data_IF_744785997415
#
_entry.id   IF_744785997415
#
_cell.length_a   1.000
_cell.length_b   1.000
_cell.length_c   1.000
_cell.angle_alpha   90.00
_cell.angle_beta   90.00
_cell.angle_gamma   90.00
#
_symmetry.space_group_name_H-M   'P 1'
#
loop_
_entity.id
_entity.type
_entity.pdbx_description
1 polymer ?
#
# COMPACT_ATOMS: atom_id res chain seq x y z
N UNK A 1 -3.73 5.69 14.95
CA UNK A 1 -2.81 5.93 13.38
C UNK A 1 -3.88 5.39 12.33
N UNK A 2 -3.63 5.41 11.37
CA UNK A 2 -4.26 4.47 10.01
C UNK A 2 -3.28 3.93 9.40
N UNK A 3 -3.10 2.80 9.54
CA UNK A 3 -2.44 2.01 8.74
C UNK A 3 -2.81 1.87 7.15
N UNK A 4 -1.66 2.11 6.23
CA UNK A 4 -2.34 2.25 4.42
C UNK A 4 -0.89 1.57 3.89
N UNK A 5 -1.19 0.86 2.93
CA UNK A 5 -0.27 0.38 1.95
C UNK A 5 -0.43 -1.18 1.46
N UNK A 6 0.42 -1.59 1.61
CA UNK A 6 0.00 -2.78 1.00
C UNK A 6 0.20 -4.09 2.15
N UNK A 7 -0.89 -5.05 2.39
CA UNK A 7 -0.60 -6.19 3.50
C UNK A 7 0.95 -6.69 3.53
N UNK A 8 0.52 -7.25 4.90
CA UNK A 8 1.64 -7.83 5.43
C UNK A 8 2.00 -9.40 5.01
N UNK A 9 1.73 -10.03 3.99
CA UNK A 9 1.85 -11.25 3.29
C UNK A 9 2.93 -11.39 1.93
N UNK A 10 3.08 -12.69 1.93
CA UNK A 10 3.93 -13.56 0.98
C UNK A 10 3.69 -12.98 -0.50
N UNK A 11 2.20 -12.62 -0.99
CA UNK A 11 1.64 -11.76 -2.34
C UNK A 11 2.17 -10.78 -2.34
N UNK A 12 3.03 -10.11 -1.69
CA UNK A 12 4.01 -8.99 -2.29
C UNK A 12 5.37 -9.40 -2.77
N UNK A 13 5.29 -9.47 -3.74
CA UNK A 13 6.00 -10.12 -4.38
C UNK A 13 7.63 -9.36 -5.45
N UNK A 14 8.45 -8.95 -4.68
CA UNK A 14 9.70 -8.37 -5.03
C UNK A 14 10.60 -9.03 -5.76
N UNK A 15 10.59 -8.98 -6.87
CA UNK A 15 11.77 -9.66 -7.91
C UNK A 15 13.01 -9.91 -7.61
N UNK A 16 13.95 -10.77 -7.97
CA UNK A 16 15.46 -10.50 -7.33
C UNK A 16 15.86 -9.37 -8.54
N UNK A 17 16.86 -9.17 -8.33
CA UNK A 17 18.13 -8.35 -9.26
C UNK A 17 17.09 -6.82 -9.59
N UNK A 18 16.72 -6.74 -8.66
CA UNK A 18 15.82 -5.19 -9.25
C UNK A 18 16.37 -3.69 -9.08
N UNK A 19 16.74 -3.26 -9.74
CA UNK A 19 17.13 -1.68 -9.33
C UNK A 19 16.70 -1.01 -8.56
N UNK A 20 15.39 -0.70 -9.32
CA UNK A 20 14.28 0.02 -8.75
C UNK A 20 12.90 -0.41 -8.95
N UNK A 21 12.44 -1.17 -8.00
CA UNK A 21 11.12 -2.75 -8.26
C UNK A 21 9.71 -1.51 -7.07
N UNK A 22 8.54 -0.99 -8.07
CA UNK A 22 7.75 -0.49 -7.03
C UNK A 22 6.45 -1.55 -6.67
N UNK A 23 6.32 -1.54 -5.39
CA UNK A 23 5.31 -2.33 -4.95
C UNK A 23 4.50 -1.24 -4.43
N UNK A 24 2.96 -1.14 -4.65
CA UNK A 24 1.70 -0.67 -4.60
C UNK A 24 1.13 -0.93 -3.77
N UNK A 25 0.43 -0.18 -2.66
CA UNK A 25 -0.39 -0.82 -1.39
C UNK A 25 -1.71 0.49 -1.76
N UNK A 26 -2.57 0.17 -1.91
CA UNK A 26 -4.39 0.67 -2.18
C UNK A 26 -4.88 0.98 -0.95
N UNK A 27 -5.03 2.06 -0.67
CA UNK A 27 -6.81 2.17 0.29
C UNK A 27 -7.42 3.12 -0.81
N UNK A 28 -9.04 2.11 -0.65
CA UNK A 28 -9.82 2.62 -1.98
C UNK A 28 -10.65 3.64 -0.79
N UNK A 29 -11.67 4.52 -2.04
CA UNK A 29 -12.68 5.57 -1.81
C UNK A 29 -13.27 5.21 -0.97
N UNK A 30 -13.78 3.99 -0.93
CA UNK A 30 -14.97 3.51 -0.30
C UNK A 30 -14.61 3.44 1.09
N UNK A 31 -13.63 2.95 1.47
CA UNK A 31 -13.11 3.24 2.83
C UNK A 31 -13.24 4.36 3.66
N UNK A 32 -12.55 5.19 3.36
CA UNK A 32 -12.71 6.34 3.93
C UNK A 32 -14.05 7.14 3.58
N UNK A 33 -15.01 7.25 2.75
CA UNK A 33 -16.27 7.21 2.55
C UNK A 33 -17.23 6.62 3.79
N UNK A 34 -17.11 5.35 4.03
CA UNK A 34 -17.63 4.39 4.73
C UNK A 34 -17.37 4.84 6.21
N UNK A 35 -15.98 5.01 6.93
CA UNK A 35 -15.81 4.93 7.83
C UNK A 35 -15.78 6.55 8.47
N UNK A 36 -16.07 7.20 7.69
CA UNK A 36 -16.28 8.86 8.19
C UNK A 36 -17.71 9.21 8.20
N UNK A 37 -18.65 8.23 7.63
CA UNK A 37 -20.24 8.38 7.41
C UNK A 37 -20.79 7.56 9.12
N UNK A 38 -20.29 6.35 8.98
CA UNK A 38 -20.12 5.67 10.74
C UNK A 38 -19.72 6.81 11.57
N UNK A 39 -18.77 6.91 11.81
CA UNK A 39 -18.46 8.48 12.71
C UNK A 39 -19.44 9.62 12.50
N UNK A 40 -19.85 9.91 11.69
CA UNK A 40 -20.67 10.70 11.27
C UNK A 40 -19.78 12.03 11.43
N UNK A 41 -18.67 12.07 10.29
CA UNK A 41 -17.87 13.68 10.05
C UNK A 41 -17.58 13.57 9.07
N UNK A 42 -17.29 15.04 8.56
CA UNK A 42 -17.21 15.83 7.18
C UNK A 42 -15.84 15.05 6.35
N UNK A 43 -14.71 15.65 7.53
CA UNK A 43 -13.78 15.67 7.73
C UNK A 43 -12.80 15.33 8.47
N UNK A 44 -11.55 14.42 8.33
CA UNK A 44 -10.57 13.93 9.39
C UNK A 44 -9.14 14.82 8.97
N UNK A 45 -8.16 15.19 9.73
CA UNK A 45 -6.82 15.93 8.81
C UNK A 45 -5.64 14.83 9.47
N UNK A 46 -4.70 14.84 8.74
CA UNK A 46 -3.51 14.40 8.65
C UNK A 46 -2.43 14.94 9.12
N UNK A 47 -1.53 15.17 10.26
CA UNK A 47 -1.08 15.56 10.85
C UNK A 47 0.73 15.33 11.30
N UNK A 48 0.58 13.78 10.46
CA UNK A 48 2.22 13.06 10.64
C UNK A 48 1.71 11.86 9.96
N UNK A 49 3.30 11.19 9.56
CA UNK A 49 3.27 10.60 8.72
C UNK A 49 4.41 9.73 9.41
N UNK A 50 4.18 8.15 9.55
CA UNK A 50 5.67 7.19 10.08
C UNK A 50 5.38 6.41 8.45
N UNK A 51 6.45 6.09 7.80
CA UNK A 51 6.81 5.63 6.94
C UNK A 51 7.93 4.28 7.13
N UNK A 52 7.08 3.06 6.46
CA UNK A 52 7.90 1.52 7.04
C UNK A 52 8.15 1.13 5.99
N UNK A 53 9.23 -0.02 5.90
CA UNK A 53 9.87 -0.76 5.11
C UNK A 53 10.83 -1.77 5.54
N UNK A 54 11.22 -3.23 5.20
CA UNK A 54 12.56 -3.52 5.58
C UNK A 54 13.58 -3.15 4.52
N UNK A 55 14.97 -3.90 4.77
CA UNK A 55 16.32 -3.36 3.86
C UNK A 55 16.22 -3.17 2.52
N UNK A 56 15.46 -3.82 1.70
CA UNK A 56 15.59 -3.85 0.54
C UNK A 56 14.91 -2.06 0.10
N UNK A 57 14.21 -1.54 0.84
CA UNK A 57 13.28 -0.45 0.35
C UNK A 57 14.32 0.84 0.66
N UNK A 58 14.23 1.45 -0.24
CA UNK A 58 14.90 2.76 -0.67
C UNK A 58 14.32 4.35 -0.89
N UNK A 59 12.87 4.14 -1.05
CA UNK A 59 12.26 4.83 -1.10
C UNK A 59 11.05 5.04 -0.48
N UNK A 60 9.78 5.19 0.33
CA UNK A 60 8.55 5.37 -0.02
C UNK A 60 7.73 7.31 -0.17
N UNK A 61 6.66 6.68 -0.76
CA UNK A 61 5.78 7.59 -1.18
C UNK A 61 4.22 7.40 -0.53
N UNK A 62 3.72 8.55 -0.26
CA UNK A 62 2.26 8.26 0.51
C UNK A 62 1.79 9.29 -0.49
N UNK A 63 0.50 8.94 -1.36
CA UNK A 63 -0.27 9.97 -1.85
C UNK A 63 -1.46 9.62 -1.57
N UNK A 64 -2.28 10.76 -2.05
CA UNK A 64 -3.73 11.45 -1.72
C UNK A 64 -4.54 11.37 -2.92
N UNK A 65 -5.87 11.59 -3.66
CA UNK A 65 -6.81 11.33 -4.27
C UNK A 65 -8.01 11.94 -3.92
N UNK A 66 -8.34 12.27 -4.64
CA UNK A 66 -9.65 12.66 -4.75
C UNK A 66 -10.25 12.53 -6.06
N UNK A 67 -11.63 12.23 -6.53
CA UNK A 67 -12.23 11.63 -7.21
C UNK A 67 -11.13 11.14 -8.75
N UNK A 68 -10.19 10.44 -8.07
CA UNK A 68 -9.47 9.98 -9.36
C UNK A 68 -8.25 10.90 -9.40
N UNK A 69 -8.53 11.97 -9.08
CA UNK A 69 -7.15 13.39 -9.08
C UNK A 69 -6.36 12.85 -7.83
N UNK A 70 -4.64 13.27 -8.24
CA UNK A 70 -3.84 13.09 -7.37
C UNK A 70 -3.94 14.77 -6.94
N UNK A 71 -3.68 14.97 -5.14
CA UNK A 71 -3.58 15.83 -4.60
C UNK A 71 -2.45 16.14 -4.11
N UNK A 72 -1.80 17.77 -4.03
CA UNK A 72 -0.76 17.67 -3.61
C UNK A 72 0.06 16.64 -2.68
N UNK A 73 1.42 16.25 -3.28
CA UNK A 73 1.88 15.17 -2.47
C UNK A 73 1.75 15.03 -1.09
N UNK A 74 1.11 14.20 -0.23
CA UNK A 74 0.84 13.79 0.87
C UNK A 74 2.28 13.84 1.58
N UNK A 75 3.45 12.93 1.30
CA UNK A 75 4.77 12.67 2.01
C UNK A 75 5.27 11.75 0.84
N UNK A 76 6.09 12.02 0.79
CA UNK A 76 8.02 11.53 0.30
C UNK A 76 9.13 11.77 1.08
N UNK A 77 9.70 9.95 1.56
CA UNK A 77 10.92 9.83 1.86
C UNK A 77 11.76 9.34 0.61
N UNK A 78 12.55 10.67 -0.26
CA UNK A 78 12.96 10.05 -1.17
C UNK A 78 14.84 8.96 -0.72
N UNK A 79 14.81 8.85 0.12
CA UNK A 79 16.30 8.62 0.74
C UNK A 79 15.84 7.67 1.68
N UNK A 80 14.74 7.04 2.29
CA UNK A 80 14.26 5.69 3.13
C UNK A 80 15.77 5.02 3.58
N UNK A 81 15.61 4.85 4.59
CA UNK A 81 16.60 4.05 5.32
C UNK A 81 16.26 3.06 6.36
N UNK A 82 16.20 1.78 6.77
CA UNK A 82 15.49 0.86 7.48
C UNK A 82 16.27 1.22 8.41
N UNK A 83 16.97 2.01 8.93
CA UNK A 83 17.73 2.02 10.21
C UNK A 83 17.26 3.24 11.09
N UNK A 84 16.88 4.37 10.04
CA UNK A 84 16.03 5.56 10.20
C UNK A 84 14.89 5.96 10.16
N UNK A 85 13.91 5.54 10.92
CA UNK A 85 12.53 4.90 10.96
C UNK A 85 11.50 6.55 11.71
N UNK A 86 11.06 7.82 11.39
CA UNK A 86 11.20 8.59 11.98
C UNK A 86 9.54 8.81 11.86
N UNK A 87 8.69 9.76 12.71
CA UNK A 87 7.53 10.07 12.90
C UNK A 87 7.34 11.70 12.53
N UNK A 88 7.34 11.88 11.33
CA UNK A 88 7.51 12.93 10.26
C UNK A 88 6.07 13.97 10.45
N UNK A 89 6.11 15.42 11.31
CA UNK A 89 5.24 16.02 11.32
C UNK A 89 5.06 16.52 10.20
N UNK A 90 3.38 16.83 9.72
CA UNK A 90 3.46 17.37 8.03
C UNK A 90 3.69 19.18 8.21
N UNK A 91 4.12 20.06 7.76
CA UNK A 91 4.47 21.22 7.99
C UNK A 91 2.99 21.64 7.93
N UNK A 92 1.80 21.75 6.95
CA UNK A 92 0.40 21.69 6.91
C UNK A 92 -0.35 20.23 7.19
N UNK A 93 -1.36 20.09 8.32
CA UNK A 93 -2.14 19.13 8.17
C UNK A 93 -3.02 19.30 7.05
N UNK A 94 -2.93 17.67 6.59
CA UNK A 94 -3.41 17.37 5.07
C UNK A 94 -5.41 16.86 5.45
N UNK A 95 -6.03 17.58 5.04
CA UNK A 95 -7.68 17.37 5.07
C UNK A 95 -8.15 16.30 4.26
N UNK A 96 -8.42 14.83 4.57
CA UNK A 96 -9.69 14.20 3.69
C UNK A 96 -10.57 14.02 4.21
N UNK A 97 -11.28 13.72 2.99
CA UNK A 97 -13.00 14.04 2.47
C UNK A 97 -13.46 12.71 2.50
N UNK A 98 -14.58 12.67 2.65
CA UNK A 98 -15.29 11.10 2.67
C UNK A 98 -14.62 10.55 0.85
N UNK A 99 -14.90 9.71 0.43
CA UNK A 99 -14.45 9.33 -1.35
C UNK A 99 -13.02 9.72 -1.31
N UNK A 100 -12.07 10.28 -0.67
CA UNK A 100 -10.61 10.45 -0.57
C UNK A 100 -10.01 8.88 -0.82
N UNK A 101 -8.97 8.60 -1.59
CA UNK A 101 -8.68 7.30 -1.72
C UNK A 101 -6.69 7.79 -1.24
N UNK A 102 -6.02 6.57 -1.18
CA UNK A 102 -4.48 7.05 -0.60
C UNK A 102 -3.76 5.79 -1.77
N UNK A 103 -2.53 6.00 -1.90
CA UNK A 103 -1.68 5.08 -2.68
C UNK A 103 -0.47 4.94 -1.83
N UNK A 104 0.31 4.29 -1.46
CA UNK A 104 1.98 3.72 -0.58
C UNK A 104 2.32 3.24 -1.71
N UNK A 105 3.62 3.74 -2.70
CA UNK A 105 4.61 3.14 -3.17
C UNK A 105 6.17 3.17 -2.81
N UNK A 106 6.20 1.89 -2.54
CA UNK A 106 7.46 1.53 -2.02
C UNK A 106 8.41 1.09 -3.28
N UNK A 107 9.82 2.14 -2.83
CA UNK A 107 10.69 1.40 -4.36
C UNK A 107 11.61 0.51 -3.38
N UNK A 108 11.89 -0.75 -4.13
CA UNK A 108 12.72 -1.81 -3.69
C UNK A 108 14.61 -1.78 -4.67
N UNK A 109 15.43 -1.76 -3.91
CA UNK A 109 16.61 -2.20 -4.54
C UNK A 109 16.71 -3.83 -4.26
N UNK A 110 16.93 -5.26 -5.00
CA UNK A 110 17.01 -6.00 -4.87
C UNK A 110 18.34 -6.49 -5.71
N UNK A 111 19.42 -5.75 -6.53
CA UNK A 111 20.67 -5.53 -6.37
C UNK A 111 21.26 -7.14 -5.92
N UNK A 112 21.74 -8.02 -6.25
CA UNK A 112 22.64 -9.10 -5.64
C UNK A 112 21.80 -9.95 -4.49
N UNK A 113 20.36 -9.81 -4.57
CA UNK A 113 19.16 -11.08 -4.43
C UNK A 113 19.77 -12.13 -5.25
N UNK A 114 19.65 -13.21 -5.57
CA UNK A 114 19.24 -14.71 -6.05
C UNK A 114 17.80 -14.81 -6.01
N UNK A 115 17.14 -14.67 -5.34
CA UNK A 115 15.99 -15.18 -4.79
C UNK A 115 14.27 -14.15 -4.59
N UNK A 116 13.36 -14.06 -4.85
CA UNK A 116 12.40 -12.78 -4.55
C UNK A 116 12.76 -12.30 -3.26
N UNK A 117 11.98 -11.55 -3.08
CA UNK A 117 12.26 -10.82 -1.50
C UNK A 117 10.34 -10.65 -1.59
N UNK A 118 9.83 -11.89 -0.27
CA UNK A 118 8.21 -11.82 -0.12
C UNK A 118 7.92 -11.10 0.96
N UNK A 119 6.47 -10.69 0.75
CA UNK A 119 6.11 -9.31 2.11
C UNK A 119 5.91 -10.47 3.52
N UNK A 120 6.57 -9.74 4.63
CA UNK A 120 6.38 -10.46 5.76
C UNK A 120 6.94 -9.95 6.91
N UNK A 121 7.07 -10.25 7.97
CA UNK A 121 7.29 -10.17 9.41
C UNK A 121 8.72 -9.90 9.43
N UNK A 122 9.29 -10.83 8.94
CA UNK A 122 11.34 -10.75 9.66
C UNK A 122 11.92 -10.07 8.41
N UNK A 123 12.96 -9.28 8.77
CA UNK A 123 13.58 -8.59 8.38
C UNK A 123 14.65 -8.72 6.88
N UNK A 124 14.36 -10.21 6.35
CA UNK A 124 14.58 -11.03 5.27
C UNK A 124 13.12 -10.80 3.99
N UNK A 125 11.91 -10.45 4.60
CA UNK A 125 11.03 -10.20 3.98
C UNK A 125 10.71 -8.89 3.92
N UNK A 126 9.85 -8.07 3.33
CA UNK A 126 9.41 -6.82 3.11
C UNK A 126 8.07 -6.22 3.64
N UNK A 127 8.41 -5.32 3.57
CA UNK A 127 6.53 -4.32 4.19
C UNK A 127 6.86 -2.96 2.93
N UNK A 128 5.36 -2.75 2.51
CA UNK A 128 5.29 -1.31 2.26
C UNK A 128 4.09 -0.56 2.54
N UNK A 129 4.13 -0.22 3.98
CA UNK A 129 3.39 0.63 5.29
C UNK A 129 3.61 2.30 5.25
N UNK A 130 2.55 3.27 5.35
CA UNK A 130 2.78 4.78 5.65
C UNK A 130 1.96 4.23 7.08
N UNK A 131 2.15 5.04 8.00
CA UNK A 131 1.24 5.03 8.92
C UNK A 131 0.80 6.35 8.91
N UNK A 132 -0.28 6.82 9.10
CA UNK A 132 -0.83 8.59 9.32
C UNK A 132 -1.16 8.40 10.42
N UNK A 133 -0.80 9.55 11.47
CA UNK A 133 -1.48 10.36 12.59
C UNK A 133 -2.47 11.51 12.22
N UNK A 134 -3.46 11.02 12.69
CA UNK A 134 -4.78 11.81 12.49
C UNK A 134 -5.84 12.33 13.38
N UNK A 135 -6.74 13.61 13.50
CA UNK A 135 -7.81 13.71 14.15
C UNK A 135 -9.15 14.01 13.36
N UNK A 136 -9.91 14.29 13.58
CA UNK A 136 -10.92 13.35 14.51
C UNK A 136 -10.78 11.80 14.48
N UNK A 137 -10.69 10.93 15.39
CA UNK A 137 -11.22 9.53 15.01
C UNK A 137 -11.59 9.20 14.79
N UNK A 138 -11.60 8.21 13.39
CA UNK A 138 -12.61 7.45 12.40
C UNK A 138 -12.29 6.09 13.01
N UNK A 139 -13.77 5.07 12.81
CA UNK A 139 -13.49 3.57 12.76
C UNK A 139 -12.46 3.16 12.03
N UNK A 140 -11.99 2.91 11.43
CA UNK A 140 -10.83 2.21 10.65
C UNK A 140 -9.18 2.76 11.36
N UNK A 141 -8.65 1.66 11.66
CA UNK A 141 -7.28 1.24 11.83
C UNK A 141 -6.62 0.64 10.55
N UNK A 142 -7.34 0.15 9.30
CA UNK A 142 -6.15 -0.74 8.49
C UNK A 142 -6.89 -0.65 6.97
N UNK A 143 -6.56 0.24 5.95
CA UNK A 143 -6.27 0.32 4.87
C UNK A 143 -5.97 0.04 4.19
N UNK A 144 -5.96 -1.79 3.27
CA UNK A 144 -4.23 -2.40 3.11
C UNK A 144 -5.42 -2.76 1.32
N UNK A 145 -4.35 -3.19 0.56
CA UNK A 145 -4.17 -3.81 -0.36
C UNK A 145 -3.32 -5.03 -0.67
N UNK A 146 -3.72 -6.11 -1.41
CA UNK A 146 -2.71 -7.36 -1.90
C UNK A 146 -3.28 -7.64 -3.08
N UNK A 147 -2.35 -8.05 -4.18
CA UNK A 147 -2.62 -8.42 -5.64
C UNK A 147 -3.02 -9.70 -5.08
N UNK A 148 -4.11 -10.02 -6.20
CA UNK A 148 -4.31 -11.36 -6.22
C UNK A 148 -3.84 -11.78 -8.02
N UNK A 149 -2.86 -13.07 -7.98
CA UNK A 149 -2.62 -13.33 -9.13
C UNK A 149 -3.30 -14.11 -10.11
N UNK A 150 -4.61 -13.82 -10.53
CA UNK A 150 -5.75 -14.75 -10.90
C UNK A 150 -6.17 -16.21 -10.70
N UNK A 151 -5.58 -15.92 -9.53
CA UNK A 151 -5.97 -17.33 -8.83
C UNK A 151 -7.48 -17.28 -7.76
N UNK A 152 -8.45 -18.06 -8.22
CA UNK A 152 -9.86 -18.04 -7.44
C UNK A 152 -10.07 -19.52 -6.41
N UNK A 153 -10.89 -19.93 -5.82
CA UNK A 153 -11.38 -20.95 -5.00
C UNK A 153 -10.53 -21.14 -4.18
N UNK A 154 -11.31 -22.53 -3.42
CA UNK A 154 -10.37 -22.77 -1.93
C UNK A 154 -8.94 -23.28 -2.08
N UNK A 155 -8.53 -23.62 -2.84
CA UNK A 155 -7.34 -24.17 -2.63
C UNK A 155 -6.10 -22.79 -3.61
N UNK A 156 -6.50 -21.51 -3.51
CA UNK A 156 -6.40 -20.31 -4.21
C UNK A 156 -4.66 -20.27 -3.25
N UNK A 157 -5.08 -20.15 -2.04
CA UNK A 157 -3.84 -19.79 -1.31
C UNK A 157 -2.43 -20.42 -2.11
N UNK A 158 -2.59 -21.81 -1.76
CA UNK A 158 -1.71 -23.03 -1.84
C UNK A 158 -1.27 -22.62 -3.46
N UNK A 159 -2.27 -22.59 -4.41
CA UNK A 159 -1.96 -22.18 -5.84
C UNK A 159 -1.38 -21.01 -6.18
N UNK A 160 -1.17 -20.55 -5.42
CA UNK A 160 -0.44 -18.93 -5.35
C UNK A 160 0.79 -19.02 -4.83
N UNK A 161 1.01 -19.71 -3.99
CA UNK A 161 2.51 -19.95 -3.07
C UNK A 161 3.20 -20.81 -3.78
N UNK A 162 2.66 -21.57 -4.69
CA UNK A 162 3.32 -22.55 -5.21
C UNK A 162 3.63 -22.12 -6.86
N UNK A 163 2.64 -20.75 -7.55
CA UNK A 163 2.94 -20.49 -8.51
C UNK A 163 4.52 -18.98 -8.26
N UNK A 164 4.59 -18.70 -7.18
CA UNK A 164 5.59 -17.96 -6.93
C UNK A 164 6.88 -18.78 -6.36
N UNK A 165 7.25 -20.33 -5.97
CA UNK A 165 7.81 -20.74 -5.60
C UNK A 165 8.43 -21.40 -6.74
N UNK A 166 7.98 -21.46 -7.40
CA UNK A 166 7.78 -22.25 -9.30
C UNK A 166 8.26 -21.04 -10.28
N UNK A 167 8.25 -19.97 -10.30
CA UNK A 167 8.60 -19.28 -10.97
C UNK A 167 9.71 -19.00 -11.27
N UNK A 168 10.08 -18.63 -12.58
CA UNK A 168 11.17 -18.38 -13.11
C UNK A 168 12.01 -17.08 -13.02
N UNK A 169 12.58 -16.71 -12.01
CA UNK A 169 12.68 -15.23 -12.01
C UNK A 169 14.22 -14.63 -12.51
N UNK A 170 14.95 -15.69 -13.50
CA UNK A 170 15.80 -15.50 -14.34
C UNK A 170 15.28 -14.84 -15.87
N UNK A 171 13.41 -15.28 -15.71
CA UNK A 171 12.48 -15.30 -17.52
C UNK A 171 12.37 -14.05 -17.09
N UNK A 172 12.88 -12.45 -17.84
CA UNK A 172 11.89 -11.40 -17.74
C UNK A 172 10.42 -11.21 -17.81
N UNK A 173 10.20 -11.84 -18.67
CA UNK A 173 8.57 -12.29 -18.75
C UNK A 173 7.65 -12.93 -17.51
N UNK A 174 8.45 -13.54 -16.81
CA UNK A 174 7.46 -13.78 -15.45
C UNK A 174 7.61 -12.33 -14.82
N UNK A 175 8.90 -11.65 -14.64
CA UNK A 175 9.56 -10.98 -14.06
C UNK A 175 8.48 -9.58 -14.14
N UNK A 176 8.38 -9.35 -15.45
CA UNK A 176 7.19 -8.36 -16.33
C UNK A 176 5.71 -8.52 -15.68
N UNK A 177 5.33 -9.88 -15.97
CA UNK A 177 4.00 -10.20 -15.29
C UNK A 177 3.86 -10.18 -13.85
N UNK A 178 4.89 -10.40 -12.77
CA UNK A 178 4.99 -10.01 -11.44
C UNK A 178 4.04 -8.81 -11.22
N UNK A 179 5.32 -7.75 -11.88
CA UNK A 179 5.66 -6.45 -11.73
C UNK A 179 4.05 -5.76 -12.17
N UNK A 180 3.52 -6.41 -13.56
CA UNK A 180 2.08 -5.88 -13.40
C UNK A 180 0.85 -6.02 -12.76
N UNK A 181 0.91 -7.68 -12.49
CA UNK A 181 0.27 -7.73 -11.68
C UNK A 181 -0.17 -7.15 -10.09
N UNK A 182 0.94 -6.76 -9.40
CA UNK A 182 1.21 -6.43 -8.46
C UNK A 182 0.64 -4.28 -8.91
N UNK A 183 0.65 -4.17 -9.87
CA UNK A 183 0.62 -2.94 -10.38
C UNK A 183 -0.51 -2.55 -10.89
N UNK A 184 -1.28 -2.82 -11.57
CA UNK A 184 -2.86 -3.01 -12.24
C UNK A 184 -3.83 -4.21 -12.46
N UNK A 185 -3.12 -5.46 -12.09
CA UNK A 185 -3.71 -6.78 -11.89
C UNK A 185 -4.88 -6.80 -10.97
N UNK A 186 -5.59 -8.28 -10.64
CA UNK A 186 -6.55 -8.30 -9.80
C UNK A 186 -6.06 -7.90 -8.36
N UNK A 187 -7.17 -7.82 -7.67
CA UNK A 187 -6.65 -7.51 -6.04
C UNK A 187 -7.26 -7.37 -5.30
N UNK A 188 -7.13 -7.77 -4.14
CA UNK A 188 -8.31 -7.18 -3.33
C UNK A 188 -7.47 -6.36 -2.35
N UNK A 189 -8.77 -5.18 -1.56
CA UNK A 189 -8.39 -4.44 -1.09
C UNK A 189 -9.73 -4.68 0.32
N UNK A 190 -9.22 -3.95 1.01
CA UNK A 190 -9.95 -3.93 2.39
C UNK A 190 -9.63 -2.83 3.37
N UNK A 191 -10.86 -2.65 4.26
CA UNK A 191 -10.20 -2.17 5.43
C UNK A 191 -11.09 -2.39 6.50
N UNK A 192 -10.33 -2.47 7.83
CA UNK A 192 -10.75 -2.77 9.23
C UNK A 192 -10.52 -1.99 10.47
N UNK A 193 -11.71 -2.07 11.30
CA UNK A 193 -11.11 -1.33 12.62
C UNK A 193 -10.48 -1.80 13.27
N UNK A 194 -10.22 -1.47 14.79
CA UNK A 194 -9.74 -1.54 15.66
C UNK A 194 -9.91 -2.52 16.87
N UNK A 195 -9.78 -3.61 16.73
CA UNK A 195 -10.43 -4.92 17.49
C UNK A 195 -10.17 -4.93 18.95
N UNK A 196 -9.31 -3.73 19.29
CA UNK A 196 -8.91 -3.26 21.18
C UNK A 196 -10.44 -2.28 21.35
N UNK A 197 -10.60 -1.34 20.48
CA UNK A 197 -11.58 -0.16 20.78
C UNK A 197 -12.79 0.09 19.97
N UNK A 198 -13.27 -0.88 18.63
CA UNK A 198 -13.95 -0.69 17.57
C UNK A 198 -14.79 -2.15 17.72
N UNK A 199 -15.96 -2.86 18.34
CA UNK A 199 -16.80 -3.62 17.82
C UNK A 199 -16.47 -3.95 16.76
N UNK A 200 -15.77 -5.39 16.17
CA UNK A 200 -15.46 -6.19 15.00
C UNK A 200 -16.70 -5.90 13.78
N UNK A 201 -17.31 -4.88 13.75
CA UNK A 201 -18.66 -4.45 12.64
C UNK A 201 -17.91 -2.86 11.76
N UNK A 202 -16.35 -2.97 12.00
CA UNK A 202 -15.99 -2.36 10.39
C UNK A 202 -14.99 -3.14 10.00
N UNK A 203 -15.44 -4.07 8.78
CA UNK A 203 -14.82 -5.09 7.97
C UNK A 203 -15.51 -4.91 6.92
N UNK A 204 -14.70 -4.41 5.87
CA UNK A 204 -15.21 -4.32 4.12
C UNK A 204 -14.13 -4.85 3.26
N UNK A 205 -14.33 -5.93 2.62
CA UNK A 205 -13.28 -6.19 1.37
C UNK A 205 -14.32 -6.41 0.16
N UNK A 206 -13.36 -5.51 -0.82
CA UNK A 206 -13.17 -5.30 -1.96
C UNK A 206 -12.95 -6.11 -2.79
N UNK A 207 -13.55 -6.57 -3.87
CA UNK A 207 -12.33 -7.09 -5.05
C UNK A 207 -12.34 -6.79 -6.35
N UNK A 208 -11.58 -6.85 -6.89
CA UNK A 208 -11.51 -6.29 -8.56
C UNK A 208 -10.07 -5.76 -9.17
N UNK A 209 -9.96 -4.69 -10.19
CA UNK A 209 -8.73 -4.58 -10.26
C UNK A 209 -7.79 -3.66 -9.39
N UNK A 210 -6.72 -3.07 -9.01
CA UNK A 210 -5.99 -2.91 -8.03
C UNK A 210 -5.80 -1.29 -8.97
N UNK A 211 -6.66 -0.09 -8.32
CA UNK A 211 -7.03 0.88 -9.15
C UNK A 211 -6.00 1.56 -9.65
N UNK A 212 -5.87 1.67 -11.55
CA UNK A 212 -4.84 2.28 -12.13
C UNK A 212 -4.87 4.05 -11.65
N UNK A 213 -4.35 4.20 -10.23
CA UNK A 213 -3.70 5.64 -10.38
C UNK A 213 -2.83 5.87 -11.23
N UNK A 214 -2.69 5.88 -12.62
CA UNK A 214 -1.63 6.76 -13.29
C UNK A 214 -1.50 8.19 -12.68
N UNK A 215 -0.35 8.46 -12.51
CA UNK A 215 0.46 9.82 -11.81
C UNK A 215 0.24 10.70 -12.97
N UNK A 216 -0.60 11.39 -12.81
CA UNK A 216 -0.77 13.02 -13.72
C UNK A 216 -0.12 13.95 -12.69
N UNK A 217 1.44 13.96 -13.81
CA UNK A 217 2.10 15.32 -13.06
C UNK A 217 1.21 16.38 -13.24
N UNK A 218 1.00 16.90 -12.03
CA UNK A 218 0.63 18.01 -11.84
C UNK A 218 1.30 19.68 -12.84
N UNK A 219 0.49 19.77 -13.67
CA UNK A 219 0.83 21.04 -14.63
C UNK A 219 2.32 21.59 -13.96
N UNK A 220 2.92 21.49 -14.48
CA UNK A 220 4.09 22.73 -14.08
C UNK A 220 3.57 24.24 -14.19
N UNK A 221 3.84 25.32 -13.21
CA UNK A 221 3.41 26.76 -13.28
C UNK A 221 3.55 27.27 -13.78
N UNK A 222 3.03 28.02 -14.91
CA UNK A 222 3.47 28.57 -16.12
C UNK A 222 3.86 30.04 -15.76
#
# INVERSE_FOLDING_TARGET
>A
MLQMGHSVNYRQVIPPGQSNFISRGHCRDTCTRMSMAQANITEFKIFGVLQHSHVAGVRITTRHFRGGRELPLLITDPNYDFNFQDLRKLPEEIAVNPGDSFRVDCHYNTIGKTQPVLGGLTTHEEMCISFAYYYPRIPMANCLSMPNYGIYGDDAETKTWQMIQNADWTNKTVVDWFTQQQSTGPGYTWCTGDSLKIPDNFNYLFTGNLPPHDYVEPSKCT
#
